data_IF_469162612249
#
_entry.id   IF_469162612249
#
_cell.length_a   1.000
_cell.length_b   1.000
_cell.length_c   1.000
_cell.angle_alpha   90.00
_cell.angle_beta   90.00
_cell.angle_gamma   90.00
#
_symmetry.space_group_name_H-M   'P 1'
#
loop_
_entity.id
_entity.type
_entity.pdbx_description
1 polymer ?
#
# COMPACT_ATOMS: atom_id res chain seq x y z
N UNK A 1 22.54 -0.61 4.80
CA UNK A 1 21.00 0.27 5.59
C UNK A 1 20.15 -0.91 6.41
N UNK A 2 19.83 -0.15 7.64
CA UNK A 2 19.05 -1.50 8.41
C UNK A 2 17.43 -1.14 7.84
N UNK A 3 16.43 -1.93 7.96
CA UNK A 3 15.87 -2.15 7.32
C UNK A 3 14.61 -1.87 7.81
N UNK A 4 13.81 -0.73 7.68
CA UNK A 4 12.78 -0.89 8.38
C UNK A 4 11.48 -1.24 8.97
N UNK A 5 11.06 -2.59 8.02
CA UNK A 5 10.49 -4.37 7.98
C UNK A 5 11.41 -5.30 7.70
N UNK A 6 11.08 -5.96 8.97
CA UNK A 6 11.76 -7.11 8.45
C UNK A 6 10.84 -8.77 8.40
N UNK A 7 10.50 -9.29 7.45
CA UNK A 7 9.55 -10.56 8.04
C UNK A 7 10.70 -11.98 8.15
N UNK A 8 10.65 -12.92 8.84
CA UNK A 8 11.22 -14.07 8.84
C UNK A 8 10.31 -15.12 8.77
N UNK A 9 10.37 -15.90 7.67
CA UNK A 9 9.50 -17.60 7.65
C UNK A 9 8.64 -17.60 7.96
N UNK A 10 7.62 -16.10 7.98
CA UNK A 10 6.07 -16.15 8.19
C UNK A 10 5.11 -17.34 7.31
N UNK A 11 4.94 -18.09 8.16
CA UNK A 11 3.67 -19.15 7.52
C UNK A 11 2.38 -18.71 8.35
N UNK A 12 1.22 -19.01 7.19
CA UNK A 12 0.10 -18.58 7.82
C UNK A 12 -1.20 -19.84 7.24
N UNK A 13 -2.15 -20.14 7.86
CA UNK A 13 -3.33 -20.45 7.40
C UNK A 13 -4.32 -19.99 7.80
N UNK A 14 -5.52 -20.06 7.42
CA UNK A 14 -6.91 -20.76 8.04
C UNK A 14 -7.91 -21.82 8.28
N UNK A 15 -8.19 -21.52 9.64
CA UNK A 15 -8.95 -22.49 9.95
C UNK A 15 -10.38 -22.52 9.76
N UNK A 16 -11.07 -23.50 8.94
CA UNK A 16 -12.30 -23.43 8.81
C UNK A 16 -12.79 -25.12 9.21
N UNK A 17 -14.07 -24.64 9.71
CA UNK A 17 -15.03 -26.07 10.38
C UNK A 17 -14.32 -27.36 9.03
N UNK A 18 -14.04 -26.98 8.03
CA UNK A 18 -13.87 -28.11 7.05
C UNK A 18 -12.51 -28.53 6.54
N UNK A 19 -11.29 -27.86 7.27
CA UNK A 19 -10.20 -27.86 7.44
C UNK A 19 -9.69 -26.59 7.47
N UNK A 20 -8.22 -27.10 7.14
CA UNK A 20 -6.93 -25.81 7.14
C UNK A 20 -6.77 -25.64 5.69
N UNK A 21 -6.80 -24.55 5.61
CA UNK A 21 -6.06 -24.06 4.36
C UNK A 21 -4.73 -22.92 4.49
N UNK A 22 -3.88 -23.42 4.09
CA UNK A 22 -2.06 -22.85 3.95
C UNK A 22 -2.64 -21.57 3.05
N UNK A 23 -2.48 -20.85 3.30
CA UNK A 23 -2.92 -19.04 2.46
C UNK A 23 -1.15 -18.82 2.48
N UNK A 24 0.05 -18.71 3.17
CA UNK A 24 1.18 -18.39 3.14
C UNK A 24 1.65 -19.68 3.45
N UNK A 25 3.70 -19.47 2.93
CA UNK A 25 4.60 -20.15 3.39
C UNK A 25 5.49 -19.14 3.19
N UNK A 26 6.42 -19.72 4.23
CA UNK A 26 7.84 -19.56 4.09
C UNK A 26 8.29 -18.03 3.82
N UNK A 27 7.26 -16.84 4.25
CA UNK A 27 7.43 -15.71 3.85
C UNK A 27 8.86 -14.71 4.43
N UNK A 28 9.90 -14.29 3.90
CA UNK A 28 11.16 -13.88 4.09
C UNK A 28 11.24 -13.06 3.58
N UNK A 29 10.91 -11.27 3.68
CA UNK A 29 12.07 -10.12 2.96
C UNK A 29 12.28 -9.24 3.82
N UNK A 30 13.00 -7.72 3.70
CA UNK A 30 12.89 -6.81 4.16
C UNK A 30 12.48 -5.32 3.30
N UNK A 31 12.17 -4.70 3.97
CA UNK A 31 12.32 -2.95 3.48
C UNK A 31 12.62 -1.86 4.08
N UNK A 32 13.28 -1.40 2.99
CA UNK A 32 14.24 -0.18 3.52
C UNK A 32 13.28 1.31 3.72
N UNK A 33 13.72 1.71 4.22
CA UNK A 33 13.26 3.56 5.13
C UNK A 33 13.08 3.86 3.68
N UNK A 34 12.32 4.74 3.20
CA UNK A 34 11.55 5.25 1.94
C UNK A 34 11.21 4.65 0.68
N UNK A 35 11.84 3.23 1.01
CA UNK A 35 11.30 2.16 -0.31
C UNK A 35 10.00 1.90 -0.57
N UNK A 36 9.54 2.29 -2.04
CA UNK A 36 8.38 1.67 -2.44
C UNK A 36 8.51 0.38 -2.88
N UNK A 37 7.64 -0.45 -2.13
CA UNK A 37 7.49 -1.82 -3.07
C UNK A 37 6.13 -2.39 -3.32
N UNK A 38 6.26 -3.38 -4.58
CA UNK A 38 4.91 -3.86 -5.03
C UNK A 38 4.58 -5.28 -4.38
N UNK A 39 4.09 -5.86 -4.25
CA UNK A 39 3.87 -7.47 -4.50
C UNK A 39 2.35 -7.44 -5.48
N UNK A 40 2.88 -8.28 -6.04
CA UNK A 40 1.97 -9.00 -7.15
C UNK A 40 1.71 -10.61 -7.25
N UNK A 41 0.71 -11.12 -7.64
CA UNK A 41 0.85 -12.52 -7.53
C UNK A 41 -0.84 -12.72 -8.05
N UNK A 42 -1.25 -13.86 -8.44
CA UNK A 42 -2.61 -14.39 -8.77
C UNK A 42 -3.61 -14.00 -7.78
N UNK A 43 -4.82 -13.86 -7.82
CA UNK A 43 -5.95 -14.05 -7.33
C UNK A 43 -6.01 -14.94 -6.32
N UNK A 44 -5.94 -14.78 -5.29
CA UNK A 44 -6.61 -15.70 -4.19
C UNK A 44 -4.66 -16.10 -3.24
N UNK A 45 -3.73 -15.58 -4.30
CA UNK A 45 -2.42 -16.12 -3.38
C UNK A 45 -2.10 -16.03 -2.45
N UNK A 46 -2.64 -15.14 -0.94
CA UNK A 46 -2.33 -14.53 0.42
C UNK A 46 -1.59 -13.14 -0.31
N UNK A 47 -2.23 -11.99 -1.19
CA UNK A 47 -1.15 -11.10 -0.90
C UNK A 47 -1.82 -9.48 0.55
N UNK A 48 -3.35 -9.67 0.36
CA UNK A 48 -4.21 -9.19 1.59
C UNK A 48 -3.95 -9.96 3.06
N UNK A 49 -3.90 -10.91 3.06
CA UNK A 49 -3.47 -11.93 4.24
C UNK A 49 -2.10 -11.66 5.03
N UNK A 50 -0.89 -11.29 3.64
CA UNK A 50 0.13 -11.16 4.12
C UNK A 50 0.20 -9.30 4.83
N UNK A 51 -0.13 -8.57 3.46
CA UNK A 51 -0.85 -7.20 3.99
C UNK A 51 -1.59 -6.85 5.62
N UNK A 52 -2.38 -7.82 5.75
CA UNK A 52 -3.43 -8.21 7.15
C UNK A 52 -2.24 -8.61 8.30
N UNK A 53 -0.92 -9.61 7.91
CA UNK A 53 -0.44 -9.89 8.84
C UNK A 53 0.65 -8.45 9.48
N UNK A 54 0.93 -7.88 8.29
CA UNK A 54 2.05 -6.47 8.32
C UNK A 54 1.55 -5.64 9.22
N UNK A 55 0.10 -5.32 9.34
CA UNK A 55 -0.89 -4.51 9.83
C UNK A 55 -1.25 -4.72 11.15
N UNK A 56 -0.24 -6.22 11.67
CA UNK A 56 -1.02 -6.45 12.88
C UNK A 56 -2.31 -7.06 13.07
N UNK A 57 -3.26 -7.43 11.89
CA UNK A 57 -4.73 -7.76 12.08
C UNK A 57 -4.28 -9.10 12.34
N UNK A 58 -3.76 -9.93 11.78
CA UNK A 58 -3.29 -11.48 11.56
C UNK A 58 -2.11 -11.66 12.59
N UNK A 59 -2.17 -13.04 12.93
CA UNK A 59 -1.11 -13.18 14.07
C UNK A 59 -0.50 -14.44 12.99
N UNK A 60 0.80 -14.48 12.73
CA UNK A 60 1.25 -15.74 11.91
C UNK A 60 1.46 -17.01 12.67
N UNK A 61 1.36 -18.02 11.84
CA UNK A 61 1.37 -19.47 13.36
C UNK A 61 2.51 -19.28 13.09
N UNK A 62 3.87 -19.02 12.13
CA UNK A 62 5.57 -19.09 12.90
C UNK A 62 5.93 -17.53 12.19
N UNK A 63 7.20 -18.02 12.52
CA UNK A 63 7.75 -16.71 11.99
C UNK A 63 7.65 -15.42 12.95
N UNK A 64 8.70 -14.41 12.53
CA UNK A 64 8.53 -12.87 13.18
C UNK A 64 8.35 -11.81 12.41
N UNK A 65 8.06 -11.01 12.82
CA UNK A 65 8.00 -9.93 12.48
C UNK A 65 8.18 -9.01 12.99
N UNK A 66 9.56 -7.85 12.38
CA UNK A 66 9.78 -6.56 13.34
C UNK A 66 9.94 -5.19 12.64
N UNK A 67 9.37 -4.08 13.17
CA UNK A 67 8.97 -2.78 12.30
C UNK A 67 10.51 -1.81 13.43
N UNK A 68 11.38 -1.06 12.54
CA UNK A 68 12.47 -0.98 13.46
C UNK A 68 13.10 -1.51 14.41
N UNK A 69 13.05 -2.60 14.27
CA UNK A 69 14.36 -3.72 15.12
C UNK A 69 13.43 -4.12 16.29
N UNK A 70 12.28 -3.90 16.28
CA UNK A 70 11.15 -3.93 17.43
C UNK A 70 9.99 -4.86 16.91
N UNK A 71 9.63 -5.99 18.20
CA UNK A 71 8.36 -6.35 17.73
C UNK A 71 7.20 -6.05 16.95
N UNK A 72 6.90 -6.46 15.82
CA UNK A 72 5.85 -5.46 15.01
C UNK A 72 4.35 -5.12 15.99
N UNK A 73 4.44 -5.91 17.42
CA UNK A 73 3.13 -5.84 18.46
C UNK A 73 3.06 -4.67 18.85
N UNK A 74 4.34 -3.84 19.46
CA UNK A 74 4.69 -3.01 19.92
C UNK A 74 4.46 -1.82 18.90
N UNK A 75 4.41 -1.90 17.51
CA UNK A 75 4.90 -0.80 16.75
C UNK A 75 3.64 -0.62 15.72
N UNK A 76 2.90 -1.26 16.46
CA UNK A 76 1.28 -1.38 15.48
C UNK A 76 0.45 0.27 14.94
N UNK A 77 0.78 1.09 15.90
CA UNK A 77 0.47 2.65 15.41
C UNK A 77 1.27 3.27 14.14
N UNK A 78 2.43 2.67 13.97
CA UNK A 78 3.38 3.33 12.94
C UNK A 78 2.85 2.67 11.73
N UNK A 79 2.08 2.27 11.75
CA UNK A 79 1.77 1.33 10.06
C UNK A 79 0.05 2.08 9.72
N UNK A 80 -0.14 2.81 8.78
CA UNK A 80 -0.99 3.23 7.77
C UNK A 80 -1.39 1.82 7.23
N UNK A 81 -2.75 1.70 7.16
CA UNK A 81 -3.34 0.66 6.29
C UNK A 81 -4.84 1.13 5.47
N UNK A 82 -4.45 1.54 4.04
CA UNK A 82 -5.10 2.08 3.27
C UNK A 82 -5.74 0.75 2.49
N UNK A 83 -7.54 0.29 2.74
CA UNK A 83 -8.03 -0.81 2.27
C UNK A 83 -8.18 -0.54 0.28
N UNK A 84 -8.75 -1.45 0.33
CA UNK A 84 -9.08 -1.69 -1.23
C UNK A 84 -10.20 -0.35 -1.49
N UNK A 85 -11.37 -0.03 -0.69
CA UNK A 85 -12.31 0.58 -0.86
C UNK A 85 -11.64 1.76 0.20
N UNK A 86 -12.14 3.27 -0.17
CA UNK A 86 -12.19 3.95 0.46
C UNK A 86 -12.64 4.15 1.88
N UNK A 87 -13.57 3.88 2.21
CA UNK A 87 -14.65 3.34 3.62
C UNK A 87 -14.24 4.95 4.14
N UNK A 88 -14.97 5.96 3.32
CA UNK A 88 -15.21 6.97 3.60
C UNK A 88 -16.62 6.58 4.29
N UNK A 89 -17.07 7.23 5.92
CA UNK A 89 -18.09 7.46 6.59
C UNK A 89 -18.97 8.54 5.22
N UNK A 90 -20.06 8.50 4.98
CA UNK A 90 -21.30 8.83 4.03
C UNK A 90 -21.24 10.16 4.78
N UNK A 91 -22.00 9.92 5.86
CA UNK A 91 -22.78 10.94 7.11
C UNK A 91 -21.31 12.22 7.58
N UNK A 92 -19.94 11.49 7.57
CA UNK A 92 -19.00 12.78 7.71
C UNK A 92 -18.42 13.68 6.78
N UNK A 93 -18.11 15.09 7.17
CA UNK A 93 -17.55 15.43 6.07
C UNK A 93 -15.95 15.16 5.83
N UNK A 94 -15.70 15.20 4.62
CA UNK A 94 -14.44 15.15 3.86
C UNK A 94 -13.19 15.21 5.26
N UNK A 95 -13.16 16.69 6.01
CA UNK A 95 -12.40 17.02 6.78
C UNK A 95 -12.58 16.08 8.33
N UNK A 96 -13.59 15.51 8.50
CA UNK A 96 -14.31 14.99 9.82
C UNK A 96 -13.98 12.60 9.54
N UNK A 97 -14.16 12.58 8.22
CA UNK A 97 -13.05 11.76 7.86
C UNK A 97 -11.08 11.32 8.07
N UNK A 98 -11.04 12.73 8.06
CA UNK A 98 -9.65 12.83 7.49
C UNK A 98 -8.96 12.71 9.67
N UNK A 99 -9.82 13.48 10.42
CA UNK A 99 -9.43 13.39 11.14
C UNK A 99 -10.09 11.90 12.37
N UNK A 100 -10.45 11.39 11.82
CA UNK A 100 -11.15 10.27 12.12
C UNK A 100 -10.08 9.13 13.18
N UNK A 101 -9.08 9.29 12.90
CA UNK A 101 -8.29 8.00 13.22
C UNK A 101 -7.56 9.27 14.84
N UNK A 102 -7.04 10.28 14.85
CA UNK A 102 -7.14 11.27 15.88
C UNK A 102 -7.82 11.60 16.75
N UNK A 103 -9.31 11.34 16.21
CA UNK A 103 -10.44 11.59 17.32
C UNK A 103 -9.98 10.31 18.14
N UNK A 104 -9.77 8.49 17.39
CA UNK A 104 -9.87 7.29 17.94
C UNK A 104 -8.34 7.34 19.16
N UNK A 105 -7.69 8.47 18.15
CA UNK A 105 -6.33 8.26 20.05
C UNK A 105 -6.63 9.33 20.77
N UNK A 106 -7.88 9.78 20.28
CA UNK A 106 -8.20 11.11 21.56
C UNK A 106 -7.00 12.28 21.53
N UNK A 107 -6.94 12.36 20.26
CA UNK A 107 -5.49 13.85 19.81
C UNK A 107 -5.95 14.17 19.21
N UNK A 108 -7.35 14.96 18.94
CA UNK A 108 -7.75 16.14 18.18
C UNK A 108 -7.91 17.23 19.08
N UNK A 109 -6.83 18.16 18.74
CA UNK A 109 -6.70 19.34 19.25
C UNK A 109 -6.21 20.43 17.67
N UNK A 110 -5.95 21.88 18.20
CA UNK A 110 -5.79 22.86 17.03
C UNK A 110 -4.86 22.58 15.91
N UNK A 111 -3.99 22.13 16.73
CA UNK A 111 -2.26 21.68 15.67
C UNK A 111 -2.79 20.76 14.72
N UNK A 112 -3.17 19.55 15.36
CA UNK A 112 -3.79 18.17 14.53
C UNK A 112 -5.08 18.34 13.55
N UNK A 113 -6.08 19.78 13.94
CA UNK A 113 -6.74 20.57 13.07
C UNK A 113 -6.19 21.24 12.02
N UNK A 114 -5.18 21.93 12.27
CA UNK A 114 -4.61 22.95 11.24
C UNK A 114 -4.21 21.93 10.46
N UNK A 115 -3.13 20.83 10.92
CA UNK A 115 -2.59 19.85 9.99
C UNK A 115 -3.22 18.70 9.12
N UNK A 116 -4.74 18.71 9.60
CA UNK A 116 -5.25 17.75 8.27
C UNK A 116 -6.22 18.98 7.37
N UNK A 117 -6.05 20.32 8.02
CA UNK A 117 -6.61 21.23 6.53
C UNK A 117 -5.41 21.69 5.80
N UNK A 118 -4.09 21.30 6.58
CA UNK A 118 -3.14 21.92 5.38
C UNK A 118 -2.60 20.71 4.54
N UNK A 119 -3.36 19.35 4.83
CA UNK A 119 -2.88 18.16 4.05
C UNK A 119 -3.96 18.10 3.02
N UNK A 120 -5.29 18.19 3.46
CA UNK A 120 -6.25 18.65 2.32
C UNK A 120 -6.06 20.05 1.37
N UNK A 121 -5.27 20.91 1.93
CA UNK A 121 -4.71 22.09 1.04
C UNK A 121 -3.83 21.39 0.15
N UNK A 122 -3.00 20.78 0.98
CA UNK A 122 -1.75 20.28 -0.23
C UNK A 122 -1.53 19.63 -1.30
N UNK A 123 -2.89 18.75 -1.32
CA UNK A 123 -3.48 17.86 -2.23
C UNK A 123 -4.82 18.46 -2.89
N UNK A 124 -5.16 19.35 -2.90
CA UNK A 124 -6.07 20.25 -3.49
C UNK A 124 -7.57 19.64 -3.38
N UNK A 125 -7.71 19.27 -2.49
CA UNK A 125 -9.13 18.70 -1.39
C UNK A 125 -9.55 20.30 -0.66
N UNK A 126 -8.75 21.37 -0.42
CA UNK A 126 -9.25 22.35 0.67
C UNK A 126 -10.56 23.12 0.57
N UNK A 127 -11.08 22.98 -0.11
CA UNK A 127 -12.72 23.70 -1.34
C UNK A 127 -13.67 22.57 -0.86
N UNK A 128 -13.47 21.10 -0.76
CA UNK A 128 -13.95 19.95 -0.45
C UNK A 128 -14.25 19.38 1.24
N UNK A 129 -13.31 20.44 1.86
CA UNK A 129 -13.25 20.04 3.69
C UNK A 129 -14.36 19.68 4.32
N UNK A 130 -15.80 20.47 3.94
CA UNK A 130 -16.81 20.12 4.66
C UNK A 130 -18.07 19.41 3.30
N UNK A 131 -17.47 19.34 2.70
CA UNK A 131 -18.17 18.08 1.62
C UNK A 131 -18.39 16.57 2.03
N UNK A 132 -19.37 15.86 1.79
CA UNK A 132 -19.98 14.79 1.95
C UNK A 132 -19.23 14.01 1.04
N UNK A 133 -18.59 12.36 0.96
CA UNK A 133 -18.15 11.61 0.18
C UNK A 133 -18.74 11.93 -0.84
N UNK A 134 -20.10 11.46 -1.34
CA UNK A 134 -20.88 11.30 -2.20
C UNK A 134 -20.79 12.49 -3.27
N UNK A 135 -19.97 13.69 -2.66
CA UNK A 135 -19.91 15.02 -3.99
C UNK A 135 -18.54 14.69 -4.02
N UNK A 136 -17.84 13.96 -4.16
CA UNK A 136 -16.73 13.47 -4.56
C UNK A 136 -16.31 12.58 -5.63
N UNK A 137 -15.39 12.53 -7.09
CA UNK A 137 -14.94 11.72 -7.51
C UNK A 137 -14.06 10.66 -6.65
N UNK A 138 -14.02 9.67 -7.34
CA UNK A 138 -13.74 8.51 -7.02
C UNK A 138 -12.38 8.78 -6.99
N UNK A 139 -11.27 9.26 -7.62
CA UNK A 139 -10.25 10.02 -7.24
C UNK A 139 -9.57 10.58 -6.01
N UNK A 140 -10.87 11.56 -5.96
CA UNK A 140 -10.90 12.60 -4.94
C UNK A 140 -10.96 11.83 -3.67
N UNK A 141 -11.90 10.88 -3.45
CA UNK A 141 -11.88 9.75 -2.23
C UNK A 141 -11.16 8.99 -2.21
N UNK A 142 -10.29 8.67 -2.89
CA UNK A 142 -8.83 8.13 -2.90
C UNK A 142 -7.55 8.68 -2.23
N UNK A 143 -7.94 10.36 -2.58
CA UNK A 143 -6.58 10.99 -1.73
C UNK A 143 -7.28 11.36 -0.38
N UNK A 144 -8.83 11.37 -0.36
CA UNK A 144 -9.37 11.45 1.23
C UNK A 144 -8.67 10.55 1.97
N UNK A 145 -8.73 8.74 1.47
CA UNK A 145 -8.62 8.31 2.20
C UNK A 145 -7.21 7.58 2.56
N UNK A 146 -5.77 8.14 1.73
CA UNK A 146 -4.74 8.51 1.51
C UNK A 146 -4.66 9.82 3.21
N UNK A 147 -5.25 10.76 2.81
CA UNK A 147 -4.39 11.84 3.83
C UNK A 147 -4.92 11.19 5.50
N UNK A 148 -6.46 10.49 5.14
CA UNK A 148 -6.95 9.87 6.48
C UNK A 148 -5.82 9.11 7.27
N UNK A 149 -5.06 8.22 6.28
CA UNK A 149 -3.63 7.59 7.26
C UNK A 149 -2.62 7.78 7.02
N UNK A 150 -2.64 9.74 5.96
CA UNK A 150 -0.96 9.89 6.58
C UNK A 150 -1.19 11.21 7.29
N UNK A 151 -2.17 11.48 8.31
CA UNK A 151 -2.33 12.93 9.20
C UNK A 151 -1.97 11.95 10.89
N UNK A 152 -1.85 10.62 10.78
CA UNK A 152 -1.95 9.52 11.75
C UNK A 152 0.20 9.47 11.51
N UNK A 153 0.47 10.27 10.62
CA UNK A 153 2.36 10.04 10.38
C UNK A 153 2.55 8.89 10.73
N UNK A 154 2.07 7.67 9.87
CA UNK A 154 2.24 6.36 10.13
C UNK A 154 4.34 6.57 9.45
N UNK A 155 4.89 5.29 10.03
CA UNK A 155 6.23 5.36 9.15
C UNK A 155 6.29 4.52 8.04
N UNK A 156 5.15 3.40 8.07
CA UNK A 156 4.90 2.64 6.62
C UNK A 156 3.75 2.29 6.78
N UNK A 157 3.63 2.40 4.95
CA UNK A 157 1.92 2.69 4.24
C UNK A 157 1.89 1.37 3.75
N UNK A 158 0.61 0.65 3.91
CA UNK A 158 0.05 -0.55 3.14
C UNK A 158 -1.04 0.37 2.08
N UNK A 159 -1.01 -0.59 1.28
CA UNK A 159 -2.03 -0.13 0.20
C UNK A 159 -2.38 -1.10 -0.56
N UNK A 160 -3.88 -1.59 -0.48
CA UNK A 160 -4.39 -2.94 -0.78
C UNK A 160 -5.17 -2.59 -2.17
N UNK A 161 -4.63 -2.95 -3.14
CA UNK A 161 -5.62 -2.49 -4.69
C UNK A 161 -6.28 -1.25 -4.17
N UNK A 162 -5.90 -0.16 -3.99
CA UNK A 162 -6.07 1.06 -3.90
C UNK A 162 -6.67 1.99 -5.36
N UNK A 163 -6.61 0.97 -6.19
CA UNK A 163 -7.04 1.64 -7.81
C UNK A 163 -7.77 0.73 -7.95
N UNK A 164 -7.97 -0.12 -7.88
CA UNK A 164 -8.74 -1.28 -8.18
C UNK A 164 -10.52 -0.72 -8.44
N UNK A 165 -11.15 0.01 -7.96
CA UNK A 165 -12.38 0.69 -8.04
C UNK A 165 -12.67 2.09 -9.31
N UNK A 166 -11.44 2.46 -9.55
CA UNK A 166 -11.14 3.46 -10.76
C UNK A 166 -11.28 2.91 -12.15
N UNK A 167 -11.83 3.68 -12.99
CA UNK A 167 -11.82 3.57 -14.35
C UNK A 167 -9.99 4.15 -14.87
N UNK A 168 -9.75 3.88 -15.97
CA UNK A 168 -8.40 3.46 -16.52
C UNK A 168 -7.92 5.07 -16.54
N UNK A 169 -8.19 6.03 -16.99
CA UNK A 169 -7.39 7.21 -17.12
C UNK A 169 -7.38 7.88 -15.42
N UNK A 170 -8.44 8.07 -15.22
CA UNK A 170 -9.14 8.35 -13.52
C UNK A 170 -7.45 7.41 -12.33
N UNK A 171 -7.47 6.15 -12.68
CA UNK A 171 -6.56 5.29 -12.34
C UNK A 171 -4.82 5.59 -12.41
N UNK A 172 -4.55 6.00 -13.74
CA UNK A 172 -3.33 6.70 -14.11
C UNK A 172 -2.81 8.07 -13.59
N UNK A 173 -3.58 8.85 -13.16
CA UNK A 173 -3.78 10.18 -12.64
C UNK A 173 -3.76 9.65 -11.24
N UNK A 174 -4.59 9.10 -10.86
CA UNK A 174 -4.76 9.07 -9.01
C UNK A 174 -3.37 8.24 -9.01
N UNK A 175 -2.55 7.39 -9.37
CA UNK A 175 -1.68 6.61 -8.65
C UNK A 175 -0.44 7.61 -8.92
N UNK A 176 0.00 8.35 -9.80
CA UNK A 176 0.62 9.41 -10.39
C UNK A 176 0.77 10.48 -9.03
N UNK A 177 -0.72 10.83 -8.57
CA UNK A 177 -0.67 11.77 -7.46
C UNK A 177 -0.22 11.08 -6.20
N UNK A 178 -1.12 9.87 -5.77
CA UNK A 178 -1.07 8.88 -4.54
C UNK A 178 1.13 8.63 -4.72
N UNK A 179 1.61 8.90 -5.63
CA UNK A 179 3.20 8.42 -5.44
C UNK A 179 3.94 9.58 -5.21
N UNK A 180 3.34 10.81 -5.85
CA UNK A 180 3.73 11.87 -5.48
C UNK A 180 3.75 12.22 -4.11
N UNK A 181 2.25 11.71 -3.37
CA UNK A 181 1.83 12.49 -2.01
C UNK A 181 3.43 11.41 -1.33
N UNK A 182 3.03 9.84 -1.39
CA UNK A 182 4.21 9.16 -0.55
C UNK A 182 5.65 9.39 -0.70
N UNK A 183 6.15 9.63 -1.84
CA UNK A 183 7.67 10.54 -1.99
C UNK A 183 8.04 11.70 -1.49
N UNK A 184 6.98 12.53 -1.74
CA UNK A 184 6.94 13.98 -0.99
C UNK A 184 6.93 13.72 0.98
N UNK A 185 6.60 12.84 1.53
CA UNK A 185 6.69 12.69 2.76
C UNK A 185 7.20 12.20 3.54
N UNK A 186 7.85 10.99 2.34
CA UNK A 186 8.87 10.11 2.03
C UNK A 186 8.74 9.00 3.44
N UNK A 187 7.66 8.79 3.12
CA UNK A 187 7.05 7.32 3.84
C UNK A 187 7.34 5.96 3.09
N UNK A 188 7.59 5.25 3.39
CA UNK A 188 7.53 3.64 3.20
C UNK A 188 6.36 3.16 2.63
N UNK A 189 6.48 2.30 1.87
CA UNK A 189 5.27 1.90 1.62
C UNK A 189 5.45 0.66 0.68
N UNK A 190 3.69 -0.10 1.08
CA UNK A 190 3.85 -1.32 0.04
C UNK A 190 2.74 -1.21 -0.68
N UNK A 191 2.63 -1.53 -1.79
CA UNK A 191 1.74 -1.34 -2.45
C UNK A 191 1.08 -3.59 -3.11
N UNK A 192 -0.20 -3.79 -2.47
CA UNK A 192 -1.13 -5.22 -3.56
C UNK A 192 -1.48 -4.47 -4.33
N UNK A 193 -0.75 -5.08 -5.71
CA UNK A 193 -2.09 -4.95 -6.50
C UNK A 193 -1.88 -6.16 -7.99
N UNK A 194 -2.92 -6.01 -8.52
CA UNK A 194 -2.66 -7.53 -9.43
C UNK A 194 -2.62 -6.61 -10.69
N UNK A 195 -2.61 -5.02 -10.90
CA UNK A 195 -2.33 -4.34 -12.27
C UNK A 195 -0.44 -4.16 -12.18
N UNK A 196 0.22 -4.77 -12.92
CA UNK A 196 1.48 -5.10 -13.23
C UNK A 196 1.88 -3.53 -14.06
N UNK A 197 1.43 -2.49 -14.27
CA UNK A 197 2.06 -1.31 -14.52
C UNK A 197 1.78 -0.28 -14.07
N UNK A 198 0.65 -0.61 -12.71
CA UNK A 198 0.69 0.16 -11.55
C UNK A 198 2.13 -0.85 -10.71
N UNK A 199 2.69 -1.61 -10.59
CA UNK A 199 3.77 -2.10 -9.96
C UNK A 199 4.84 -1.81 -10.44
N UNK A 200 5.04 -2.19 -12.06
CA UNK A 200 6.23 -1.33 -12.36
C UNK A 200 6.61 -0.14 -12.30
N UNK A 201 5.36 0.73 -12.56
CA UNK A 201 5.37 2.06 -12.26
C UNK A 201 6.08 2.91 -11.60
N UNK A 202 5.15 2.31 -10.18
CA UNK A 202 5.45 2.83 -8.74
C UNK A 202 6.46 2.48 -7.82
N UNK A 203 6.57 1.19 -7.99
CA UNK A 203 7.24 0.77 -7.32
C UNK A 203 9.06 0.31 -7.26
N UNK A 204 9.80 0.78 -6.18
CA UNK A 204 11.58 0.66 -6.46
C UNK A 204 11.90 -0.98 -6.70
N UNK A 205 10.99 -1.35 -6.11
CA UNK A 205 11.17 -3.44 -6.11
C UNK A 205 9.90 -4.11 -5.70
N UNK A 206 9.97 -4.84 -7.09
CA UNK A 206 8.16 -6.08 -6.50
C UNK A 206 8.46 -7.06 -6.52
N UNK A 207 7.81 -7.65 -5.22
CA UNK A 207 7.76 -9.27 -4.79
C UNK A 207 6.49 -9.80 -6.05
N UNK A 208 7.01 -11.20 -6.58
CA UNK A 208 6.25 -11.56 -7.37
C UNK A 208 5.90 -13.18 -6.48
N UNK A 209 4.57 -13.18 -5.85
CA UNK A 209 4.04 -14.79 -4.90
C UNK A 209 3.44 -15.59 -6.27
N UNK A 210 4.10 -17.09 -5.79
CA UNK A 210 3.46 -17.94 -6.24
C UNK A 210 1.46 -17.74 -6.20
N UNK A 211 1.38 -18.78 -6.61
CA UNK A 211 -0.43 -19.31 -5.97
C UNK A 211 -0.22 -19.84 -4.70
N UNK A 212 -1.34 -20.37 -4.44
CA UNK A 212 -1.73 -20.43 -2.82
C UNK A 212 -1.12 -22.27 -2.52
N UNK A 213 -0.24 -22.62 -1.95
CA UNK A 213 0.29 -21.59 -0.77
C UNK A 213 1.31 -19.79 -1.17
N UNK A 214 0.95 -19.21 -0.98
CA UNK A 214 1.56 -17.86 -1.56
C UNK A 214 3.31 -17.91 -1.04
N UNK A 215 3.88 -18.14 -1.65
CA UNK A 215 5.72 -17.66 -1.27
C UNK A 215 6.24 -16.84 -2.51
N UNK A 216 7.60 -16.66 -1.99
CA UNK A 216 7.85 -15.37 -2.70
C UNK A 216 8.70 -16.42 -4.25
N UNK A 217 7.87 -16.11 -5.66
CA UNK A 217 8.88 -16.62 -6.33
C UNK A 217 10.27 -15.58 -6.86
N UNK A 218 9.79 -14.26 -7.20
CA UNK A 218 11.11 -13.18 -7.66
C UNK A 218 11.11 -12.09 -6.62
N UNK A 219 12.24 -11.74 -6.53
CA UNK A 219 12.34 -10.18 -5.99
C UNK A 219 13.10 -9.19 -6.90
N UNK A 220 12.59 -8.86 -7.46
CA UNK A 220 12.99 -8.05 -8.75
C UNK A 220 13.09 -6.31 -8.20
N UNK A 221 14.60 -5.78 -8.28
CA UNK A 221 14.61 -4.37 -8.32
C UNK A 221 14.19 -3.57 -9.26
N UNK A 222 13.68 -2.72 -9.49
CA UNK A 222 13.07 -1.74 -10.56
C UNK A 222 14.07 -0.17 -10.38
N UNK A 223 14.58 -0.30 -11.63
CA UNK A 223 15.38 1.10 -11.98
C UNK A 223 15.56 1.17 -13.47
N UNK A 224 15.30 2.61 -13.46
CA UNK A 224 15.29 3.63 -14.53
C UNK A 224 16.60 4.09 -14.65
N UNK A 225 16.76 4.05 -16.20
CA UNK A 225 17.88 4.86 -16.14
C UNK A 225 17.53 6.02 -17.34
N UNK A 226 18.05 7.36 -16.91
CA UNK A 226 18.43 8.64 -17.80
C UNK A 226 16.51 9.58 -17.16
N UNK A 227 15.99 9.60 -16.43
CA UNK A 227 14.79 9.44 -15.94
C UNK A 227 14.85 11.38 -15.13
N UNK A 228 14.57 12.11 -15.67
CA UNK A 228 14.74 14.04 -15.50
C UNK A 228 13.60 14.16 -14.21
N UNK A 229 12.34 13.12 -14.37
CA UNK A 229 11.55 12.85 -13.62
C UNK A 229 10.92 11.00 -13.07
N UNK A 230 11.47 10.75 -12.34
CA UNK A 230 11.04 9.64 -11.59
C UNK A 230 9.43 9.28 -11.44
N UNK A 231 8.61 10.20 -12.24
CA UNK A 231 7.00 9.93 -11.63
C UNK A 231 6.41 8.84 -12.07
N UNK A 232 5.43 7.79 -11.76
CA UNK A 232 5.03 7.12 -12.52
C UNK A 232 4.64 7.10 -13.95
N UNK A 233 4.16 8.19 -14.38
CA UNK A 233 3.78 7.99 -15.87
C UNK A 233 4.95 8.49 -16.68
N UNK A 234 6.27 9.16 -16.67
CA UNK A 234 7.52 9.05 -16.65
C UNK A 234 7.94 7.65 -17.10
N UNK A 235 7.98 6.90 -16.11
CA UNK A 235 8.54 5.58 -15.99
C UNK A 235 7.52 4.76 -16.84
N UNK A 236 6.59 4.67 -17.00
CA UNK A 236 5.48 4.05 -18.05
C UNK A 236 5.82 4.31 -19.63
N UNK A 237 6.27 5.51 -19.62
CA UNK A 237 6.48 5.88 -21.28
C UNK A 237 8.13 5.61 -21.03
N UNK A 238 9.21 5.12 -20.56
CA UNK A 238 10.39 4.49 -20.12
C UNK A 238 10.73 3.00 -21.41
N UNK A 239 12.13 3.01 -21.78
CA UNK A 239 12.39 1.40 -22.35
C UNK A 239 12.43 0.24 -21.83
N UNK A 240 12.73 0.46 -20.80
CA UNK A 240 13.02 -0.25 -19.34
C UNK A 240 11.54 -0.46 -18.89
N UNK A 241 10.58 -0.08 -18.99
CA UNK A 241 9.06 -0.87 -18.51
C UNK A 241 8.52 -1.88 -18.88
N UNK A 242 8.51 -1.96 -20.57
CA UNK A 242 8.30 -3.20 -21.18
C UNK A 242 8.77 -4.37 -20.53
N UNK A 243 10.42 -4.31 -20.65
CA UNK A 243 11.40 -5.49 -20.07
C UNK A 243 11.37 -5.52 -19.00
N UNK A 244 11.04 -5.13 -17.97
CA UNK A 244 10.69 -5.00 -16.07
C UNK A 244 9.16 -5.83 -16.41
N UNK A 245 7.89 -5.47 -16.87
CA UNK A 245 6.78 -6.04 -17.25
C UNK A 245 6.29 -7.90 -17.91
N UNK A 246 7.25 -7.58 -19.04
CA UNK A 246 7.44 -9.04 -19.50
C UNK A 246 8.18 -10.02 -18.69
N UNK A 247 9.40 -9.45 -17.83
CA UNK A 247 10.23 -10.22 -16.60
C UNK A 247 8.85 -10.61 -16.32
N UNK A 248 7.78 -9.97 -15.59
CA UNK A 248 7.16 -10.52 -13.90
C UNK A 248 6.11 -10.92 -14.69
N UNK A 249 5.11 -10.68 -16.18
CA UNK A 249 4.02 -11.46 -16.56
C UNK A 249 4.65 -12.51 -16.89
N UNK A 250 5.81 -13.24 -17.47
CA UNK A 250 6.22 -14.17 -17.23
C UNK A 250 6.76 -15.09 -16.20
N UNK A 251 6.85 -14.88 -15.24
CA UNK A 251 7.28 -15.27 -13.96
C UNK A 251 5.91 -15.88 -13.96
N UNK A 252 4.61 -14.89 -13.39
CA UNK A 252 3.40 -15.27 -12.95
C UNK A 252 2.90 -16.21 -13.61
N UNK A 253 3.19 -16.38 -15.07
CA UNK A 253 2.40 -17.39 -15.83
C UNK A 253 3.52 -18.80 -16.25
N UNK A 254 4.26 -18.77 -15.67
CA UNK A 254 5.00 -19.94 -15.54
C UNK A 254 4.79 -20.97 -14.56
N UNK A 255 4.00 -20.40 -14.02
CA UNK A 255 3.77 -21.05 -11.96
C UNK A 255 2.21 -21.39 -12.79
N UNK A 256 1.29 -21.03 -13.02
CA UNK A 256 0.16 -21.31 -13.20
C UNK A 256 -0.58 -22.40 -14.02
N UNK A 257 0.80 -23.58 -14.40
CA UNK A 257 0.06 -24.94 -15.38
C UNK A 257 0.79 -25.35 -14.17
#
# INVERSE_FOLDING_TARGET
MIPILTLSDINYSYHELSGETKALENISFTVDSGEFIAIVGPSGCGKSTLLSIIAGLLIPKDGSISLNDKPLITEKSKIGYMLQKDHLFEWRSVLSNVMLGLEIQKNVNEATRTKSMDLLKTYGLEEFAHAKPSQLSGGMRQRVALIRTLVLEPELLLLDEPFSALDYQTRLTVSDDIWRIIKKEQKTAILVTHDLSEAVSMADRVLVLSTRPGHILKDIAIKYQDLENNSPMNRRNAKEFKSYFNLIWKELNMHDS
#
